data_IF_342991683394
#
_entry.id   IF_342991683394
#
_cell.length_a   1.000
_cell.length_b   1.000
_cell.length_c   1.000
_cell.angle_alpha   90.00
_cell.angle_beta   90.00
_cell.angle_gamma   90.00
#
_symmetry.space_group_name_H-M   'P 1'
#
loop_
_entity.id
_entity.type
_entity.pdbx_description
1 polymer ?
#
# COMPACT_ATOMS: atom_id res chain seq x y z
N UNK A 1 0.84 -10.77 -21.03
CA UNK A 1 0.83 -9.23 -22.47
C UNK A 1 1.37 -8.23 -21.86
N UNK A 2 1.82 -7.30 -22.81
CA UNK A 2 2.20 -6.24 -23.14
C UNK A 2 1.32 -4.97 -23.20
N UNK A 3 1.03 -3.70 -22.78
CA UNK A 3 0.11 -3.18 -24.22
C UNK A 3 0.82 -1.77 -23.90
N UNK A 4 0.36 -1.12 -24.94
CA UNK A 4 1.17 0.87 -25.15
C UNK A 4 -0.23 1.72 -25.53
N UNK A 5 -0.19 2.88 -25.18
CA UNK A 5 -1.21 3.74 -25.61
C UNK A 5 -0.72 5.26 -25.65
N UNK A 6 -0.55 5.72 -27.03
CA UNK A 6 0.14 6.72 -27.46
C UNK A 6 -0.87 8.00 -27.04
N UNK A 7 -0.67 8.81 -25.94
CA UNK A 7 -1.52 10.26 -25.67
C UNK A 7 -0.96 11.13 -25.82
N UNK A 8 -1.61 11.94 -26.30
CA UNK A 8 -0.94 13.96 -26.84
C UNK A 8 -0.76 14.53 -25.18
N UNK A 9 0.68 15.11 -25.44
CA UNK A 9 1.12 15.59 -24.28
C UNK A 9 0.06 16.21 -23.60
N UNK A 10 -0.88 17.48 -24.33
CA UNK A 10 -2.04 18.05 -24.15
C UNK A 10 -3.24 17.37 -23.24
N UNK A 11 -3.13 16.12 -24.05
CA UNK A 11 -4.48 15.65 -23.28
C UNK A 11 -3.68 15.23 -21.72
N UNK A 12 -2.66 14.62 -21.56
CA UNK A 12 -2.01 14.54 -20.13
C UNK A 12 -1.93 15.77 -19.25
N UNK A 13 -1.21 16.80 -20.38
CA UNK A 13 -1.55 18.37 -19.13
C UNK A 13 -2.84 18.43 -18.62
N UNK A 14 -3.97 18.25 -19.55
CA UNK A 14 -4.92 18.74 -19.08
C UNK A 14 -5.75 17.83 -17.87
N UNK A 15 -5.20 16.17 -17.73
CA UNK A 15 -5.62 15.32 -16.95
C UNK A 15 -5.26 15.24 -15.96
N UNK A 16 -5.74 14.89 -14.80
CA UNK A 16 -5.25 14.95 -12.88
C UNK A 16 -4.70 13.50 -12.72
N UNK A 17 -4.95 12.07 -13.78
CA UNK A 17 -4.70 11.01 -13.57
C UNK A 17 -4.79 9.80 -14.96
N UNK A 18 -3.71 9.28 -14.74
CA UNK A 18 -3.93 8.26 -16.02
C UNK A 18 -4.70 6.51 -15.28
N UNK A 19 -5.96 6.06 -15.85
CA UNK A 19 -6.20 4.86 -14.63
C UNK A 19 -6.44 4.04 -15.44
N UNK A 20 -6.35 2.54 -15.79
CA UNK A 20 -6.42 1.62 -16.29
C UNK A 20 -6.64 0.46 -15.88
N UNK A 21 -7.76 -0.27 -16.68
CA UNK A 21 -8.44 -1.58 -16.16
C UNK A 21 -8.29 -2.22 -17.10
N UNK A 22 -8.78 -3.81 -16.91
CA UNK A 22 -8.88 -4.65 -17.94
C UNK A 22 -10.19 -5.46 -17.69
N UNK A 23 -10.56 -5.77 -18.55
CA UNK A 23 -11.63 -6.83 -18.99
C UNK A 23 -11.52 -8.16 -19.58
N UNK A 24 -11.82 -9.36 -19.67
CA UNK A 24 -11.45 -10.87 -20.15
C UNK A 24 -12.17 -11.10 -20.75
N UNK A 25 -12.35 -12.70 -21.42
CA UNK A 25 -12.70 -12.90 -22.39
C UNK A 25 -14.23 -12.94 -21.94
N UNK A 26 -14.78 -13.37 -20.62
CA UNK A 26 -15.81 -13.55 -20.20
C UNK A 26 -16.35 -12.36 -19.70
N UNK A 27 -16.20 -11.21 -20.42
CA UNK A 27 -16.32 -9.46 -20.05
C UNK A 27 -16.62 -9.45 -18.55
N UNK A 28 -15.70 -10.08 -17.77
CA UNK A 28 -15.45 -9.71 -16.36
C UNK A 28 -14.41 -8.93 -16.48
N UNK A 29 -14.74 -7.24 -15.51
CA UNK A 29 -14.23 -6.12 -15.97
C UNK A 29 -13.44 -6.07 -14.10
N UNK A 30 -12.14 -5.21 -14.14
CA UNK A 30 -11.62 -4.98 -12.89
C UNK A 30 -12.74 -3.95 -12.19
N UNK A 31 -12.76 -4.35 -10.91
CA UNK A 31 -13.83 -2.74 -10.57
C UNK A 31 -13.35 -1.34 -9.96
N UNK A 32 -14.34 -0.19 -9.98
CA UNK A 32 -13.83 0.73 -10.17
C UNK A 32 -13.30 0.80 -8.46
N UNK A 33 -14.31 0.74 -7.42
CA UNK A 33 -14.30 0.90 -6.14
C UNK A 33 -12.98 -0.66 -5.50
N UNK A 34 -12.09 -0.01 -4.45
CA UNK A 34 -11.72 -1.21 -3.68
C UNK A 34 -12.46 -2.13 -3.08
N UNK A 35 -12.37 -3.57 -3.43
CA UNK A 35 -12.69 -4.58 -2.15
C UNK A 35 -11.81 -5.08 -1.25
N UNK A 36 -12.01 -4.20 0.20
CA UNK A 36 -10.82 -4.25 1.28
C UNK A 36 -11.26 -5.96 1.52
N UNK A 37 -10.39 -6.56 1.91
CA UNK A 37 -10.40 -8.02 2.37
C UNK A 37 -9.44 -7.99 3.41
N UNK A 38 -9.47 -9.44 4.61
CA UNK A 38 -8.75 -9.14 5.45
C UNK A 38 -7.34 -9.78 5.46
N UNK A 39 -7.31 -10.60 4.34
CA UNK A 39 -5.91 -10.46 3.76
C UNK A 39 -5.18 -9.50 3.00
N UNK A 40 -5.77 -8.75 2.53
CA UNK A 40 -5.42 -7.44 1.80
C UNK A 40 -5.16 -7.73 0.26
N UNK A 41 -5.19 -9.35 -0.17
CA UNK A 41 -4.95 -10.22 -1.20
C UNK A 41 -5.61 -9.77 -2.75
N UNK A 42 -5.73 -9.99 -3.78
CA UNK A 42 -6.24 -9.99 -5.07
C UNK A 42 -6.53 -8.89 -5.28
N UNK A 43 -5.82 -7.71 -4.30
CA UNK A 43 -6.67 -6.25 -4.83
C UNK A 43 -6.67 -5.57 -6.59
N UNK A 44 -7.48 -5.92 -6.83
CA UNK A 44 -7.53 -5.74 -8.65
C UNK A 44 -8.06 -4.32 -9.01
N UNK A 45 -8.28 -3.72 -7.92
CA UNK A 45 -9.74 -2.00 -8.42
C UNK A 45 -8.66 -1.75 -9.96
N UNK A 46 -9.03 -0.37 -10.36
CA UNK A 46 -9.01 0.27 -10.95
C UNK A 46 -7.41 1.02 -10.31
N UNK A 47 -6.05 0.66 -11.66
CA UNK A 47 -4.78 1.30 -11.20
C UNK A 47 -5.02 2.71 -11.23
N UNK A 48 -4.12 3.82 -10.43
CA UNK A 48 -4.57 5.23 -10.51
C UNK A 48 -3.16 5.58 -10.55
N UNK A 49 -3.11 6.78 -11.12
CA UNK A 49 -1.31 6.99 -11.51
C UNK A 49 -1.41 8.76 -11.49
N UNK A 50 -1.57 9.39 -10.36
CA UNK A 50 -2.03 10.85 -10.25
C UNK A 50 -0.69 11.74 -11.09
N UNK A 51 -1.11 12.70 -11.59
CA UNK A 51 -1.01 13.82 -12.72
C UNK A 51 -0.31 14.84 -12.12
N UNK A 52 0.79 15.44 -11.42
CA UNK A 52 1.18 16.92 -11.33
C UNK A 52 1.58 17.63 -12.08
N UNK A 53 1.00 18.69 -12.22
CA UNK A 53 1.89 19.61 -13.08
C UNK A 53 2.53 20.69 -12.56
N UNK A 54 3.81 20.63 -12.74
CA UNK A 54 4.64 21.48 -12.20
C UNK A 54 5.05 22.52 -13.09
N UNK A 55 5.98 23.14 -12.46
CA UNK A 55 6.74 24.76 -13.33
C UNK A 55 7.04 24.14 -14.89
N UNK A 56 7.31 25.46 -15.72
CA UNK A 56 7.67 24.94 -17.15
C UNK A 56 6.83 24.07 -17.89
N UNK A 57 5.93 23.66 -17.33
CA UNK A 57 4.93 22.84 -18.76
C UNK A 57 5.39 21.65 -18.46
N UNK A 58 6.45 21.21 -17.24
CA UNK A 58 6.58 19.27 -16.70
C UNK A 58 5.53 19.06 -16.04
N UNK A 59 5.60 17.67 -16.07
CA UNK A 59 4.67 16.74 -15.78
C UNK A 59 5.60 15.72 -14.76
N UNK A 60 4.83 15.65 -13.65
CA UNK A 60 5.49 14.34 -12.83
C UNK A 60 4.34 13.23 -12.34
N UNK A 61 4.43 11.79 -12.40
CA UNK A 61 3.67 11.11 -12.16
C UNK A 61 3.94 10.53 -10.71
N UNK A 62 2.72 9.88 -10.24
CA UNK A 62 2.57 9.71 -8.92
C UNK A 62 1.88 8.33 -8.58
N UNK A 63 2.76 7.02 -8.92
CA UNK A 63 2.05 6.07 -8.30
C UNK A 63 1.30 5.95 -7.11
N UNK A 64 -0.08 4.73 -7.12
CA UNK A 64 -0.13 4.40 -5.62
C UNK A 64 0.22 4.62 -4.08
N UNK A 65 1.41 3.47 -4.72
CA UNK A 65 2.80 3.16 -3.15
C UNK A 65 3.62 3.40 -3.97
N UNK A 66 5.16 3.30 -3.01
CA UNK A 66 6.48 2.46 -3.68
C UNK A 66 6.84 1.52 -3.60
N UNK A 67 7.73 0.87 -4.31
CA UNK A 67 7.92 -0.56 -4.37
C UNK A 67 8.71 -0.68 -3.19
N UNK A 68 8.96 -1.61 -1.86
CA UNK A 68 9.79 -1.90 -1.17
C UNK A 68 10.01 -0.97 0.21
N UNK A 69 8.91 -1.10 0.85
CA UNK A 69 9.00 -0.53 2.14
C UNK A 69 9.29 1.32 1.89
N UNK A 70 9.40 1.86 0.83
CA UNK A 70 9.70 3.37 0.52
C UNK A 70 8.55 3.94 0.74
N UNK A 71 8.93 4.78 1.51
CA UNK A 71 7.74 6.12 1.90
C UNK A 71 7.48 6.61 0.20
N UNK A 72 6.10 6.85 0.34
CA UNK A 72 5.93 7.71 -1.39
C UNK A 72 4.12 6.88 -1.78
N UNK A 73 4.44 7.73 -3.33
CA UNK A 73 2.94 7.24 -3.93
C UNK A 73 1.72 8.12 -3.29
N UNK A 74 0.74 8.46 -4.12
CA UNK A 74 -0.42 9.02 -3.63
C UNK A 74 -1.40 8.94 -2.50
N UNK A 75 -1.38 7.37 -2.23
CA UNK A 75 -1.96 7.13 -1.18
C UNK A 75 -1.55 7.30 -0.28
N UNK A 76 -0.16 7.61 0.19
CA UNK A 76 0.19 7.77 1.63
C UNK A 76 0.26 9.04 2.10
N UNK A 77 0.60 10.08 0.43
CA UNK A 77 0.07 11.70 0.76
C UNK A 77 -1.26 11.87 1.08
N UNK A 78 -2.58 11.23 0.37
CA UNK A 78 -3.89 11.54 1.09
C UNK A 78 -3.93 11.05 2.08
N UNK A 79 -3.79 9.79 3.06
CA UNK A 79 -3.58 9.23 4.23
C UNK A 79 -2.81 10.27 5.16
N UNK A 80 -1.76 11.58 4.73
CA UNK A 80 -0.87 11.82 5.66
C UNK A 80 -2.29 13.50 5.74
N UNK A 81 -2.58 13.92 4.67
CA UNK A 81 -3.50 14.87 3.91
C UNK A 81 -4.95 14.54 5.48
N UNK A 82 -4.84 13.68 6.24
CA UNK A 82 -6.05 13.02 6.87
C UNK A 82 -7.37 12.53 5.95
N UNK A 83 -7.12 12.39 4.60
CA UNK A 83 -7.96 12.38 4.05
C UNK A 83 -8.08 10.61 3.57
N UNK A 84 -9.34 10.00 3.04
CA UNK A 84 -9.47 8.58 2.65
C UNK A 84 -9.21 8.23 1.63
N UNK A 85 -7.67 7.50 1.29
CA UNK A 85 -7.30 6.68 -0.35
C UNK A 85 -8.04 6.31 -0.82
N UNK A 86 -9.05 4.95 -0.30
CA UNK A 86 -9.84 4.39 -1.34
C UNK A 86 -10.95 4.54 -1.91
N UNK A 87 -11.38 6.25 -2.14
CA UNK A 87 -12.11 7.23 -2.69
C UNK A 87 -11.11 8.41 -3.50
N UNK A 88 -9.84 8.20 -4.14
CA UNK A 88 -8.95 9.19 -4.54
C UNK A 88 -9.24 9.91 -5.44
N UNK A 89 -9.72 11.47 -5.21
CA UNK A 89 -10.04 12.89 -5.99
C UNK A 89 -8.42 13.34 -6.29
N UNK A 90 -8.48 13.23 -7.75
CA UNK A 90 -7.00 14.17 -8.21
C UNK A 90 -7.23 15.47 -8.67
N UNK A 91 -6.38 16.20 -8.59
CA UNK A 91 -7.09 17.93 -8.93
C UNK A 91 -7.20 18.97 -8.00
N UNK A 92 -7.84 19.62 -8.02
CA UNK A 92 -8.31 21.00 -7.11
C UNK A 92 -9.46 20.70 -6.64
N UNK A 93 -9.59 20.57 -5.59
CA UNK A 93 -11.06 20.02 -4.92
C UNK A 93 -11.58 21.67 -4.07
N UNK A 94 -10.97 22.73 -5.04
CA UNK A 94 -12.23 23.70 -4.58
C UNK A 94 -13.32 23.81 -4.67
N UNK A 95 -14.61 22.85 -5.57
CA UNK A 95 -15.36 22.69 -5.50
C UNK A 95 -16.40 21.25 -5.03
N UNK A 96 -15.75 20.90 -4.63
CA UNK A 96 -16.13 19.63 -3.79
C UNK A 96 -17.22 19.40 -2.55
N UNK A 97 -18.10 19.35 -2.15
CA UNK A 97 -18.43 18.84 -0.62
C UNK A 97 -17.78 17.85 -0.42
N UNK A 98 -17.30 17.91 1.07
CA UNK A 98 -16.88 17.37 2.06
C UNK A 98 -17.84 15.95 2.78
N UNK A 99 -17.73 15.33 2.22
CA UNK A 99 -18.47 14.29 3.69
C UNK A 99 -17.75 13.41 4.17
N UNK A 100 -18.15 14.24 5.04
CA UNK A 100 -17.64 13.88 6.34
C UNK A 100 -17.95 12.55 7.08
N UNK A 101 -17.52 11.05 6.96
CA UNK A 101 -17.73 10.03 7.55
C UNK A 101 -17.27 10.06 8.80
N UNK A 102 -18.23 9.39 10.21
CA UNK A 102 -17.32 9.89 11.56
C UNK A 102 -16.29 8.39 11.94
N UNK A 103 -15.75 9.35 12.73
CA UNK A 103 -14.32 8.40 13.40
C UNK A 103 -15.08 7.36 14.21
N UNK A 104 -14.68 6.24 13.44
CA UNK A 104 -14.76 5.19 14.83
C UNK A 104 -14.01 4.43 15.47
N UNK A 105 -14.71 4.05 16.69
CA UNK A 105 -14.09 3.93 17.86
C UNK A 105 -13.08 3.20 17.68
N UNK A 106 -11.82 3.32 18.52
CA UNK A 106 -10.70 2.21 18.36
C UNK A 106 -11.12 0.61 18.81
N UNK A 107 -10.99 -0.41 17.95
CA UNK A 107 -11.12 -1.66 18.41
C UNK A 107 -10.60 -2.09 19.45
N UNK A 108 -11.27 -2.79 20.68
CA UNK A 108 -10.35 -3.54 21.61
C UNK A 108 -8.69 -4.16 21.18
N UNK A 109 -7.77 -4.06 22.04
CA UNK A 109 -6.67 -4.47 21.81
C UNK A 109 -6.56 -5.73 21.55
N UNK A 110 -6.36 -6.84 21.07
CA UNK A 110 -5.56 -8.19 21.00
C UNK A 110 -4.54 -8.17 21.49
N UNK A 111 -3.98 -8.74 22.91
CA UNK A 111 -2.49 -9.33 22.45
C UNK A 111 -1.98 -10.48 21.53
N UNK A 112 -1.49 -9.53 21.11
CA UNK A 112 -0.52 -10.71 19.57
C UNK A 112 0.72 -11.70 20.13
N UNK A 113 1.05 -11.19 21.30
CA UNK A 113 1.86 -12.07 22.27
C UNK A 113 2.48 -13.30 22.84
N UNK A 114 3.18 -13.97 22.75
CA UNK A 114 2.76 -15.20 23.63
C UNK A 114 3.38 -15.21 24.81
N UNK A 115 1.73 -15.56 26.17
CA UNK A 115 2.09 -15.23 27.08
C UNK A 115 3.61 -15.94 27.66
N UNK A 116 4.35 -15.30 28.46
CA UNK A 116 5.39 -15.62 28.89
C UNK A 116 6.50 -15.66 28.54
N UNK A 117 6.61 -14.83 27.53
CA UNK A 117 7.99 -14.41 26.59
C UNK A 117 8.55 -12.93 27.09
N UNK A 118 9.72 -12.78 27.39
CA UNK A 118 10.27 -11.25 28.15
C UNK A 118 11.08 -11.12 27.31
N UNK A 119 11.78 -11.83 26.55
CA UNK A 119 13.28 -11.66 25.79
C UNK A 119 13.44 -10.29 24.90
N UNK A 120 13.79 -9.17 25.50
CA UNK A 120 14.58 -8.25 24.92
C UNK A 120 15.67 -8.30 23.95
N UNK A 121 15.49 -7.94 22.50
CA UNK A 121 16.10 -7.97 21.74
C UNK A 121 16.79 -6.66 20.97
N UNK A 122 17.64 -6.52 20.55
CA UNK A 122 17.90 -5.64 20.59
C UNK A 122 17.98 -5.32 19.13
N UNK A 123 18.22 -4.10 18.29
CA UNK A 123 17.94 -3.73 17.29
C UNK A 123 19.33 -4.37 16.08
N UNK A 124 20.71 -4.43 16.92
CA UNK A 124 21.68 -4.75 16.01
C UNK A 124 21.30 -6.92 15.96
N UNK A 125 20.84 -7.30 17.09
CA UNK A 125 20.66 -8.62 17.29
C UNK A 125 19.20 -8.93 16.05
N UNK A 126 18.35 -8.00 15.99
CA UNK A 126 17.25 -7.80 14.63
C UNK A 126 17.92 -7.97 13.12
N UNK A 127 18.36 -6.86 12.96
CA UNK A 127 18.95 -6.89 12.09
C UNK A 127 20.00 -8.35 11.37
N UNK A 128 20.52 -8.36 12.85
CA UNK A 128 21.92 -9.88 11.87
C UNK A 128 20.45 -11.11 11.71
N UNK A 129 19.16 -11.23 11.69
CA UNK A 129 18.24 -12.21 11.52
C UNK A 129 17.62 -11.74 10.07
N UNK A 130 18.04 -11.01 9.43
CA UNK A 130 17.54 -10.89 8.32
C UNK A 130 17.26 -11.47 7.47
N UNK A 131 18.18 -13.21 7.70
CA UNK A 131 18.42 -14.46 6.55
C UNK A 131 17.09 -14.60 6.26
N UNK A 132 17.15 -15.01 4.62
CA UNK A 132 15.94 -15.52 3.75
C UNK A 132 14.98 -16.20 4.64
N UNK A 133 15.81 -17.52 5.09
CA UNK A 133 15.00 -19.02 6.06
C UNK A 133 14.50 -18.55 7.66
N UNK A 134 15.00 -17.61 8.11
CA UNK A 134 15.14 -17.93 9.46
C UNK A 134 14.42 -16.33 9.60
N UNK A 135 13.58 -14.93 9.23
CA UNK A 135 13.34 -14.29 8.87
C UNK A 135 12.87 -13.33 10.47
N UNK A 136 13.08 -12.82 11.14
CA UNK A 136 12.24 -12.25 12.29
C UNK A 136 11.95 -11.06 12.19
N UNK A 137 10.80 -10.14 12.77
CA UNK A 137 10.35 -8.76 11.89
C UNK A 137 9.73 -8.00 13.23
N UNK A 138 9.48 -6.72 13.31
CA UNK A 138 8.70 -6.22 14.31
C UNK A 138 7.49 -5.74 13.86
N UNK A 139 6.56 -5.99 14.89
CA UNK A 139 5.19 -5.30 14.96
C UNK A 139 4.70 -4.66 16.36
N UNK A 140 4.64 -3.07 15.93
CA UNK A 140 4.23 -2.45 17.41
C UNK A 140 5.34 -2.82 18.54
N UNK A 141 6.09 -3.11 18.17
CA UNK A 141 7.73 -3.33 19.18
C UNK A 141 8.19 -4.52 19.84
N UNK A 142 7.08 -5.13 19.00
CA UNK A 142 7.18 -6.73 19.48
C UNK A 142 7.97 -7.27 18.48
N UNK A 143 8.70 -8.48 18.56
CA UNK A 143 9.69 -9.37 18.00
C UNK A 143 9.34 -10.47 17.49
N UNK A 144 8.87 -11.10 16.08
CA UNK A 144 8.01 -12.41 15.54
C UNK A 144 9.25 -12.87 14.95
N UNK A 145 9.45 -14.18 15.19
CA UNK A 145 10.21 -15.41 14.41
C UNK A 145 8.74 -15.60 13.24
N UNK A 146 9.25 -15.64 11.90
CA UNK A 146 8.37 -15.61 11.07
C UNK A 146 8.64 -17.01 10.41
N UNK A 147 9.78 -18.09 10.26
CA UNK A 147 10.65 -18.95 10.11
C UNK A 147 8.98 -20.02 9.85
N UNK A 148 8.79 -20.49 10.77
CA UNK A 148 7.61 -21.40 10.61
C UNK A 148 6.08 -21.05 10.04
N UNK A 149 6.18 -19.75 9.48
CA UNK A 149 5.06 -19.20 9.29
C UNK A 149 5.58 -18.99 7.28
N UNK A 150 6.54 -19.49 6.92
CA UNK A 150 6.86 -18.77 5.56
C UNK A 150 6.16 -19.04 4.46
N UNK A 151 6.01 -20.42 4.82
CA UNK A 151 4.91 -21.01 3.34
C UNK A 151 3.86 -21.47 3.78
N UNK A 152 3.24 -20.56 4.95
CA UNK A 152 1.54 -20.99 5.36
C UNK A 152 1.12 -19.36 5.26
N UNK A 153 2.12 -18.32 5.00
CA UNK A 153 1.45 -16.64 4.49
C UNK A 153 0.60 -16.89 3.27
N UNK A 154 -0.18 -16.12 3.62
CA UNK A 154 -1.05 -16.26 2.42
C UNK A 154 -0.98 -15.49 1.36
N UNK A 155 0.47 -14.57 1.71
CA UNK A 155 0.39 -13.10 0.85
C UNK A 155 1.65 -13.88 -0.02
N UNK A 156 2.07 -14.83 0.20
CA UNK A 156 3.77 -15.52 -0.02
C UNK A 156 4.55 -15.21 0.96
N UNK A 157 6.24 -15.74 0.70
CA UNK A 157 7.17 -16.00 1.50
C UNK A 157 7.50 -14.84 1.61
N UNK A 158 7.71 -14.37 -0.12
CA UNK A 158 8.34 -12.70 -0.16
C UNK A 158 8.02 -11.78 0.71
N UNK A 159 6.38 -11.57 1.34
CA UNK A 159 6.50 -10.57 2.41
C UNK A 159 6.59 -10.48 3.41
N UNK A 160 7.12 -11.17 4.26
CA UNK A 160 7.68 -11.44 5.21
C UNK A 160 9.10 -11.38 5.22
N UNK A 161 9.94 -12.05 4.14
CA UNK A 161 11.57 -11.54 3.92
C UNK A 161 11.65 -10.26 3.64
N UNK A 162 10.67 -9.22 2.96
CA UNK A 162 11.13 -8.00 2.57
C UNK A 162 11.04 -7.00 3.44
N UNK A 163 10.78 -7.60 4.71
CA UNK A 163 10.97 -6.82 6.06
C UNK A 163 11.71 -7.49 6.99
N UNK A 164 12.14 -8.73 6.54
CA UNK A 164 13.03 -9.20 7.66
C UNK A 164 14.69 -8.76 7.99
N UNK A 165 14.31 -8.48 9.74
CA UNK A 165 15.33 -8.03 10.36
C UNK A 165 15.10 -6.28 10.49
N UNK A 166 13.67 -5.40 10.37
CA UNK A 166 13.29 -4.58 10.01
C UNK A 166 11.69 -4.33 11.00
N UNK A 167 10.99 -3.24 10.89
CA UNK A 167 9.77 -2.95 11.38
C UNK A 167 8.77 -2.67 10.49
N UNK A 168 8.02 -3.86 10.09
CA UNK A 168 6.77 -4.49 9.88
C UNK A 168 5.47 -3.43 10.54
N UNK A 169 5.51 -2.39 11.15
CA UNK A 169 3.81 -1.83 11.93
C UNK A 169 3.20 -1.26 10.51
N UNK A 170 4.30 -0.81 9.97
CA UNK A 170 3.46 0.48 8.60
C UNK A 170 2.91 -0.66 7.30
#
# INVERSE_FOLDING_TARGET
CFWSFDAPFEVLNHSNAIMVRCMDESMAVQPRDMYWNATGMMNNWWFRICIHKLEEGRLRFEHPTMAGGQPGGWMQRIKDDGKDPTNPIFGDLSSSPVFKKETTKPLPEISMTKPGVDRKISAEELEAQNKKDEPWFVVRGEVYDGTGFLDKHPGGRQSITLVAGDDATE
#
